data_IF_333952205606
#
_entry.id   IF_333952205606
#
_cell.length_a   1.000
_cell.length_b   1.000
_cell.length_c   1.000
_cell.angle_alpha   90.00
_cell.angle_beta   90.00
_cell.angle_gamma   90.00
#
_symmetry.space_group_name_H-M   'P 1'
#
loop_
_entity.id
_entity.type
_entity.pdbx_description
1 polymer ?
#
# COMPACT_ATOMS: atom_id res chain seq x y z
N UNK A 1 -0.76 1.97 17.05
CA UNK A 1 -1.21 1.46 15.50
C UNK A 1 -0.15 2.79 15.07
N UNK A 2 0.14 2.26 13.50
CA UNK A 2 0.99 3.43 12.20
C UNK A 2 -0.15 4.12 12.57
N UNK A 3 1.14 5.62 12.37
CA UNK A 3 0.27 6.68 11.81
C UNK A 3 -0.42 6.77 10.58
N UNK A 4 -1.59 6.62 10.64
CA UNK A 4 -2.41 6.65 9.51
C UNK A 4 -2.77 7.82 8.98
N UNK A 5 -1.22 8.84 8.44
CA UNK A 5 -1.69 10.04 7.72
C UNK A 5 -2.00 9.75 6.58
N UNK A 6 -2.98 11.19 6.53
CA UNK A 6 -3.77 11.28 5.41
C UNK A 6 -2.10 11.61 3.90
N UNK A 7 -2.65 10.73 2.96
CA UNK A 7 -1.15 10.71 1.92
C UNK A 7 -1.16 12.60 1.63
N UNK A 8 -0.02 12.81 1.23
CA UNK A 8 0.21 14.05 0.43
C UNK A 8 -0.46 14.48 -0.44
N UNK A 9 -0.91 15.40 -1.17
CA UNK A 9 -1.15 15.65 -2.64
C UNK A 9 -0.46 15.37 -3.45
N UNK A 10 0.83 15.56 -3.38
CA UNK A 10 1.52 15.01 -4.34
C UNK A 10 2.09 13.51 -4.46
N UNK A 11 1.65 12.86 -3.02
CA UNK A 11 1.44 11.36 -3.49
C UNK A 11 0.00 10.47 -4.36
N UNK A 12 -1.08 11.69 -4.04
CA UNK A 12 -2.20 11.49 -4.58
C UNK A 12 -2.07 11.46 -5.97
N UNK A 13 -1.35 12.89 -6.60
CA UNK A 13 -1.36 13.30 -7.90
C UNK A 13 -0.21 11.36 -8.56
N UNK A 14 0.45 11.26 -8.00
CA UNK A 14 0.69 10.18 -8.26
C UNK A 14 0.03 8.52 -8.98
N UNK A 15 -0.89 8.52 -8.26
CA UNK A 15 -1.74 7.62 -8.34
C UNK A 15 -2.79 7.83 -9.46
N UNK A 16 -3.56 7.17 -10.68
CA UNK A 16 -3.11 7.30 -11.54
C UNK A 16 -4.82 6.26 -12.29
N UNK A 17 -5.38 6.51 -13.13
CA UNK A 17 -6.05 5.30 -13.56
C UNK A 17 -6.07 4.24 -13.61
N UNK A 18 -4.84 3.57 -14.38
CA UNK A 18 -4.24 2.50 -14.59
C UNK A 18 -3.85 2.11 -13.78
N UNK A 19 -3.36 2.24 -12.84
CA UNK A 19 -2.64 1.55 -11.40
C UNK A 19 -4.19 1.29 -10.66
N UNK A 20 -4.79 2.22 -10.48
CA UNK A 20 -6.14 2.08 -9.80
C UNK A 20 -6.85 0.86 -10.15
N UNK A 21 -6.97 0.87 -11.83
CA UNK A 21 -7.99 -0.14 -12.50
C UNK A 21 -7.16 -1.25 -12.09
N UNK A 22 -5.60 -1.91 -12.33
CA UNK A 22 -5.02 -2.96 -12.36
C UNK A 22 -4.66 -3.28 -10.76
N UNK A 23 -4.76 -2.47 -9.45
CA UNK A 23 -4.93 -2.78 -8.50
C UNK A 23 -6.28 -3.49 -8.05
N UNK A 24 -7.44 -2.62 -8.53
CA UNK A 24 -8.99 -2.87 -7.91
C UNK A 24 -9.35 -4.75 -8.56
N UNK A 25 -8.27 -5.19 -9.27
CA UNK A 25 -8.66 -6.43 -9.97
C UNK A 25 -8.33 -7.61 -8.86
N UNK A 26 -9.84 -7.99 -8.26
CA UNK A 26 -9.88 -9.00 -7.01
C UNK A 26 -9.50 -10.18 -7.83
N UNK A 27 -8.60 -10.66 -6.51
CA UNK A 27 -8.09 -12.50 -6.46
C UNK A 27 -8.84 -13.30 -6.54
N UNK A 28 -8.68 -14.44 -6.48
CA UNK A 28 -10.20 -15.06 -6.69
C UNK A 28 -10.73 -15.25 -5.29
N UNK A 29 -9.62 -15.29 -4.08
CA UNK A 29 -10.14 -15.03 -2.83
C UNK A 29 -10.72 -14.73 -2.24
N UNK A 30 -10.66 -13.01 -2.67
CA UNK A 30 -11.36 -11.80 -2.40
C UNK A 30 -12.61 -11.80 -2.70
N UNK A 31 -12.68 -12.49 -3.98
CA UNK A 31 -14.38 -12.66 -4.44
C UNK A 31 -14.85 -13.52 -3.61
N UNK A 32 -14.53 -14.86 -2.81
CA UNK A 32 -14.85 -15.74 -2.35
C UNK A 32 -15.56 -15.36 -0.86
N UNK A 33 -14.54 -14.57 -0.53
CA UNK A 33 -15.19 -13.69 1.17
C UNK A 33 -15.83 -12.53 1.20
N UNK A 34 -16.06 -12.09 -0.23
CA UNK A 34 -16.99 -11.08 -0.54
C UNK A 34 -16.36 -9.66 -1.06
N UNK A 35 -15.63 -9.35 -2.02
CA UNK A 35 -15.23 -8.10 -2.34
C UNK A 35 -15.72 -6.80 -1.65
N UNK A 36 -14.61 -5.96 -1.35
CA UNK A 36 -14.81 -4.58 -1.25
C UNK A 36 -16.10 -4.36 -1.93
N UNK A 37 -17.65 -3.40 -1.23
CA UNK A 37 -18.06 -2.23 -1.88
C UNK A 37 -17.51 -1.53 -3.10
N UNK A 38 -16.36 -0.86 -3.19
CA UNK A 38 -15.67 0.16 -4.04
C UNK A 38 -13.98 0.00 -3.90
N UNK A 39 -14.25 -1.89 -5.08
CA UNK A 39 -12.23 -1.85 -5.19
C UNK A 39 -11.43 -1.12 -5.74
N UNK A 40 -11.88 -0.27 -6.38
CA UNK A 40 -11.34 1.65 -7.24
C UNK A 40 -11.09 2.25 -5.77
N UNK A 41 -11.87 2.32 -5.22
CA UNK A 41 -11.88 3.36 -3.63
C UNK A 41 -10.77 2.69 -2.63
N UNK A 42 -10.72 1.40 -2.84
CA UNK A 42 -9.60 0.48 -2.15
C UNK A 42 -8.52 0.71 -2.59
N UNK A 43 -8.00 0.37 -3.88
CA UNK A 43 -7.28 0.76 -4.90
C UNK A 43 -6.71 1.79 -4.80
N UNK A 44 -7.12 3.00 -4.77
CA UNK A 44 -6.51 4.22 -4.67
C UNK A 44 -5.55 4.64 -3.10
N UNK A 45 -6.83 4.38 -2.13
CA UNK A 45 -6.26 4.83 -1.09
C UNK A 45 -4.92 4.02 -0.87
N UNK A 46 -5.11 2.85 -1.11
CA UNK A 46 -3.50 1.91 -0.46
C UNK A 46 -2.74 2.11 -1.63
N UNK A 47 -2.73 2.57 -2.77
CA UNK A 47 -1.81 3.09 -4.00
C UNK A 47 -1.86 4.91 -3.13
N UNK A 48 -2.34 5.49 -2.94
CA UNK A 48 -1.95 6.70 -2.16
C UNK A 48 -0.86 6.73 -0.87
N UNK A 49 -1.37 5.82 -0.36
CA UNK A 49 -0.15 5.62 1.14
C UNK A 49 0.83 4.90 0.53
N UNK A 50 0.65 4.16 -0.30
CA UNK A 50 2.19 3.74 -0.82
C UNK A 50 3.09 4.25 -1.84
N UNK A 51 2.76 5.47 -2.09
CA UNK A 51 2.94 6.78 -2.98
C UNK A 51 3.50 7.45 -1.75
N UNK A 52 2.76 8.12 -1.00
CA UNK A 52 3.65 9.02 0.41
C UNK A 52 4.82 7.89 0.73
N UNK A 53 4.96 6.50 1.14
CA UNK A 53 5.89 6.15 2.02
C UNK A 53 7.03 6.32 0.76
N UNK A 54 6.96 6.09 -0.57
CA UNK A 54 7.96 6.45 -0.97
C UNK A 54 8.88 7.79 -1.61
N UNK A 55 7.94 8.51 -1.55
CA UNK A 55 8.20 10.32 -2.04
C UNK A 55 7.88 11.40 -0.20
N UNK A 56 7.60 10.58 0.60
CA UNK A 56 8.35 10.94 1.97
C UNK A 56 8.49 9.68 2.91
N UNK A 57 9.64 8.76 2.88
CA UNK A 57 10.40 7.72 3.50
C UNK A 57 9.72 8.17 5.12
N UNK A 58 9.42 7.91 5.49
CA UNK A 58 9.41 7.85 7.25
C UNK A 58 11.10 7.18 7.68
N UNK A 59 11.64 7.73 8.26
CA UNK A 59 13.28 7.27 8.71
C UNK A 59 13.08 6.08 9.46
N UNK A 60 11.54 5.95 10.49
CA UNK A 60 11.16 4.53 11.26
C UNK A 60 10.35 3.68 10.66
N UNK A 61 10.20 4.05 9.20
CA UNK A 61 9.61 2.73 8.59
C UNK A 61 10.82 1.86 7.77
N UNK A 62 12.30 3.40 7.22
CA UNK A 62 13.28 2.41 6.45
C UNK A 62 13.81 1.87 7.50
N UNK A 63 13.68 1.56 9.11
CA UNK A 63 14.01 0.78 9.79
C UNK A 63 13.27 -0.76 9.71
N UNK A 64 12.72 -1.39 8.82
CA UNK A 64 11.85 -2.39 9.31
C UNK A 64 12.25 -3.38 8.82
N UNK A 65 12.86 -4.07 9.57
CA UNK A 65 13.56 -5.01 10.65
C UNK A 65 14.49 -6.10 9.08
N UNK A 66 14.85 -5.89 8.78
CA UNK A 66 15.86 -6.64 7.34
C UNK A 66 16.84 -7.36 8.44
N UNK A 67 16.14 -8.57 8.33
CA UNK A 67 16.30 -10.04 8.79
C UNK A 67 17.92 -9.84 8.12
N UNK A 68 19.36 -9.97 8.52
CA UNK A 68 19.75 -10.41 7.80
C UNK A 68 19.71 -12.03 7.81
N UNK A 69 20.59 -12.67 6.24
CA UNK A 69 20.66 -13.74 6.55
C UNK A 69 21.16 -14.62 7.71
N UNK A 70 21.88 -13.85 8.55
CA UNK A 70 22.38 -14.32 9.90
C UNK A 70 21.47 -14.39 11.03
N UNK A 71 19.86 -13.51 10.88
CA UNK A 71 19.26 -13.67 11.87
C UNK A 71 18.31 -14.86 12.02
N UNK A 72 18.71 -15.95 10.97
CA UNK A 72 17.60 -17.08 11.35
C UNK A 72 18.31 -18.15 11.89
N UNK A 73 18.53 -18.27 13.02
CA UNK A 73 18.90 -19.31 13.83
C UNK A 73 18.33 -20.81 13.62
N UNK A 74 19.13 -21.47 13.28
CA UNK A 74 19.22 -23.47 13.19
C UNK A 74 18.33 -23.49 14.09
#
# INVERSE_FOLDING_TARGET
>A
MPSMKEPTPEARANVTEDNVESRAQLLPEETSVGPSADPEAQAAAILAESEERTVHPDPDDASGGHRQSSDTAD
#
